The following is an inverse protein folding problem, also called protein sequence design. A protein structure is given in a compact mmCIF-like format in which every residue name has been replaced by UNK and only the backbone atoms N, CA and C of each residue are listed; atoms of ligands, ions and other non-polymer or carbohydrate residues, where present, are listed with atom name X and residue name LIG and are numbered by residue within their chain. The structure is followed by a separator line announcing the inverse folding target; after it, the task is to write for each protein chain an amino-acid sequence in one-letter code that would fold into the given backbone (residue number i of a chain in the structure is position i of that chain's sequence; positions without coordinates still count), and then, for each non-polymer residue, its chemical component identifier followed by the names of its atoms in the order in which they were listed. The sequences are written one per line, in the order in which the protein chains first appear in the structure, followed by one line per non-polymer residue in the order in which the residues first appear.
data_IF_076702350499
#
_entry.id   IF_076702350499
#
_cell.length_a   1.000
_cell.length_b   1.000
_cell.length_c   1.000
_cell.angle_alpha   90.00
_cell.angle_beta   90.00
_cell.angle_gamma   90.00
#
_symmetry.space_group_name_H-M   'P 1'
#
loop_
_entity.id
_entity.type
_entity.pdbx_description
1 polymer ?
#
# COMPACT_ATOMS: atom_id res chain seq x y z
N UNK A 1 7.37 -14.13 14.30
CA UNK A 1 5.85 -14.17 13.33
C UNK A 1 5.72 -14.97 12.38
N UNK A 2 5.35 -16.53 12.33
CA UNK A 2 5.26 -17.19 11.32
C UNK A 2 3.81 -17.07 10.51
N UNK A 3 4.53 -16.19 9.24
CA UNK A 3 4.09 -16.02 7.72
C UNK A 3 3.37 -17.77 7.67
N UNK A 4 2.48 -18.16 8.58
CA UNK A 4 2.27 -19.40 8.06
C UNK A 4 0.57 -19.30 6.86
N UNK A 5 0.67 -18.18 6.02
CA UNK A 5 -0.46 -18.43 5.00
C UNK A 5 0.35 -18.63 3.14
N UNK A 6 -0.53 -19.81 3.18
CA UNK A 6 0.38 -20.99 2.14
C UNK A 6 0.11 -19.93 0.95
N UNK A 7 -0.84 -18.41 0.59
CA UNK A 7 -0.76 -17.81 -0.44
C UNK A 7 0.48 -17.14 -0.51
N UNK A 8 0.80 -15.89 0.49
CA UNK A 8 2.02 -15.61 0.45
C UNK A 8 3.28 -16.28 0.32
N UNK A 9 3.38 -17.09 0.83
CA UNK A 9 4.51 -18.40 0.36
C UNK A 9 4.53 -18.37 -0.75
N UNK A 10 3.97 -18.68 -1.59
CA UNK A 10 4.11 -18.73 -3.18
C UNK A 10 3.81 -17.63 -3.94
N UNK A 11 3.65 -16.61 -3.91
CA UNK A 11 4.14 -14.97 -4.38
C UNK A 11 5.51 -14.76 -3.75
N UNK A 12 6.06 -14.82 -2.75
CA UNK A 12 7.11 -15.11 -2.28
C UNK A 12 8.44 -15.41 -2.89
N UNK A 13 8.15 -17.19 -2.88
CA UNK A 13 8.76 -17.78 -3.90
C UNK A 13 9.00 -17.51 -5.12
N UNK A 14 8.34 -17.06 -5.42
CA UNK A 14 7.89 -16.71 -6.98
C UNK A 14 8.62 -15.29 -7.39
N UNK A 15 8.39 -14.10 -6.57
CA UNK A 15 9.25 -12.86 -6.44
C UNK A 15 10.50 -13.06 -6.75
N UNK A 16 11.04 -14.42 -5.67
CA UNK A 16 12.36 -14.97 -5.77
C UNK A 16 12.84 -14.14 -4.17
N UNK A 17 11.59 -14.08 -3.31
CA UNK A 17 11.88 -13.01 -2.22
C UNK A 17 12.87 -14.09 -0.75
N UNK A 18 12.66 -15.50 -1.26
CA UNK A 18 13.25 -16.11 -0.25
C UNK A 18 14.19 -16.63 -0.67
N UNK A 19 14.68 -15.95 -2.12
CA UNK A 19 16.33 -15.86 -2.49
C UNK A 19 16.86 -14.85 -1.86
N UNK A 20 16.41 -13.21 -1.63
CA UNK A 20 16.77 -12.33 -1.61
C UNK A 20 17.44 -12.11 0.08
N UNK A 21 18.48 -11.41 -0.21
CA UNK A 21 19.04 -11.21 1.10
C UNK A 21 17.87 -9.88 2.11
N UNK A 22 18.09 -9.68 3.35
CA UNK A 22 17.09 -9.05 4.25
C UNK A 22 17.13 -7.83 3.56
N UNK A 23 17.87 -7.12 3.33
CA UNK A 23 18.16 -5.64 2.92
C UNK A 23 17.61 -5.37 0.90
N UNK A 24 17.49 -6.41 0.48
CA UNK A 24 16.82 -6.85 -0.73
C UNK A 24 15.09 -6.98 -0.35
N UNK A 25 14.65 -7.57 0.33
CA UNK A 25 13.43 -8.27 0.84
C UNK A 25 12.97 -6.48 1.74
N UNK A 26 13.57 -5.85 2.40
CA UNK A 26 13.27 -4.62 2.45
C UNK A 26 12.68 -3.40 1.45
N UNK A 27 13.67 -3.65 0.68
CA UNK A 27 13.77 -3.03 -0.41
C UNK A 27 12.26 -2.93 -1.15
N UNK A 28 11.96 -4.46 -1.59
CA UNK A 28 11.09 -4.84 -2.47
C UNK A 28 9.78 -4.72 -1.42
N UNK A 29 9.75 -4.73 -0.21
CA UNK A 29 8.73 -4.34 0.86
C UNK A 29 8.00 -2.61 0.38
N UNK A 30 9.42 -2.31 0.82
CA UNK A 30 8.81 -0.90 0.29
C UNK A 30 8.32 -0.40 -0.85
N UNK A 31 8.86 -1.12 -1.61
CA UNK A 31 8.44 -0.44 -3.25
C UNK A 31 7.08 -1.28 -3.10
N UNK A 32 6.66 -2.32 -3.23
CA UNK A 32 5.41 -2.78 -3.34
C UNK A 32 4.46 -1.68 -2.33
N UNK A 33 5.10 -1.81 -1.19
CA UNK A 33 4.06 -0.86 -0.35
C UNK A 33 4.22 0.90 -0.73
N UNK A 34 4.62 1.04 -1.58
CA UNK A 34 5.10 3.00 -2.46
C UNK A 34 3.74 2.29 -3.35
N UNK A 35 3.53 1.52 -4.01
CA UNK A 35 2.71 1.36 -5.19
C UNK A 35 1.22 1.38 -4.67
N UNK A 36 1.26 -0.02 -3.63
CA UNK A 36 -0.13 -0.11 -2.92
C UNK A 36 -0.87 1.38 -2.22
N UNK A 37 0.35 2.20 -1.69
CA UNK A 37 0.02 3.09 -1.26
C UNK A 37 -0.65 4.58 -2.40
N UNK A 38 0.07 4.59 -3.14
CA UNK A 38 -0.23 5.77 -4.51
C UNK A 38 -1.51 5.11 -4.82
N UNK A 39 -1.39 3.88 -5.07
CA UNK A 39 -2.94 3.76 -5.89
C UNK A 39 -4.18 3.46 -4.83
N UNK A 40 -3.66 3.20 -3.56
CA UNK A 40 -5.02 3.85 -2.81
C UNK A 40 -5.50 4.94 -2.71
N UNK A 41 -4.33 6.11 -2.96
CA UNK A 41 -4.31 7.57 -2.31
C UNK A 41 -5.29 8.21 -4.30
N UNK A 42 -4.71 7.51 -5.01
CA UNK A 42 -5.24 7.43 -6.87
C UNK A 42 -7.03 7.83 -6.46
N UNK A 43 -7.02 6.52 -5.90
CA UNK A 43 -8.35 6.18 -5.77
C UNK A 43 -9.65 7.13 -4.71
N UNK A 44 -8.63 7.35 -3.72
CA UNK A 44 -9.62 8.28 -2.80
C UNK A 44 -9.68 10.09 -3.51
N UNK A 45 -8.47 10.19 -3.90
CA UNK A 45 -8.63 11.49 -4.32
C UNK A 45 -9.83 11.45 -5.82
N UNK A 46 -9.62 10.19 -5.88
CA UNK A 46 -10.78 10.24 -7.59
C UNK A 46 -12.24 9.99 -7.23
N UNK A 47 -12.86 9.85 -5.95
CA UNK A 47 -14.24 9.70 -4.91
C UNK A 47 -14.43 11.11 -4.32
N UNK A 48 -13.08 12.09 -4.04
CA UNK A 48 -13.39 13.13 -3.32
C UNK A 48 -14.08 14.59 -3.94
N UNK A 49 -14.43 15.60 -3.55
CA UNK A 49 -15.02 16.24 -3.86
C UNK A 49 -14.03 18.04 -4.14
N UNK A 50 -14.03 18.61 -4.58
CA UNK A 50 -13.56 19.59 -4.42
C UNK A 50 -12.81 20.30 -3.14
N UNK A 51 -13.70 20.85 -2.48
CA UNK A 51 -14.00 20.56 -0.97
C UNK A 51 -12.55 19.53 0.08
N UNK A 52 -13.23 18.71 -0.50
CA UNK A 52 -12.05 17.83 0.57
C UNK A 52 -10.35 17.56 -0.22
N UNK A 53 -10.74 17.77 -1.42
CA UNK A 53 -9.75 17.51 -2.12
C UNK A 53 -8.39 18.80 -1.71
N UNK A 54 -8.98 20.41 -1.23
CA UNK A 54 -8.52 21.50 -0.89
C UNK A 54 -7.99 21.26 0.47
N UNK A 55 -9.34 20.89 1.56
CA UNK A 55 -8.49 19.93 2.91
C UNK A 55 -7.49 19.63 3.10
N UNK A 56 -7.52 18.26 2.18
CA UNK A 56 -6.53 17.37 2.34
C UNK A 56 -5.02 17.94 1.61
N UNK A 57 -4.85 18.69 0.84
CA UNK A 57 -3.70 19.51 0.21
C UNK A 57 -3.39 20.48 1.68
N UNK A 58 -4.31 21.30 2.18
CA UNK A 58 -3.93 22.21 3.26
C UNK A 58 -3.19 21.33 4.51
N UNK A 59 -3.19 19.76 4.31
CA UNK A 59 -3.52 19.17 5.36
C UNK A 59 -1.62 18.62 5.35
N UNK A 60 -2.04 18.21 4.01
CA UNK A 60 -0.04 18.09 4.04
C UNK A 60 0.71 19.09 3.22
N UNK A 61 0.34 20.21 2.98
CA UNK A 61 1.14 21.44 2.95
C UNK A 61 1.87 21.68 4.46
N UNK A 62 0.67 21.26 5.52
CA UNK A 62 1.17 21.95 7.07
C UNK A 62 1.51 20.72 7.48
N UNK A 63 2.01 19.29 7.23
CA UNK A 63 2.66 18.45 7.54
C UNK A 63 3.69 18.22 8.02
N UNK A 64 4.46 17.95 9.30
CA UNK A 64 5.87 18.06 9.27
C UNK A 64 6.37 16.83 8.76
N UNK A 65 7.81 16.35 8.60
CA UNK A 65 8.40 14.74 8.25
C UNK A 65 7.98 13.72 9.66
N UNK A 66 7.96 14.31 10.65
CA UNK A 66 7.69 13.79 12.05
C UNK A 66 5.78 13.11 11.84
N UNK A 67 4.97 13.74 11.50
CA UNK A 67 3.82 13.21 11.21
C UNK A 67 3.38 12.02 10.19
N UNK A 68 2.60 11.09 11.07
CA UNK A 68 1.97 10.15 10.17
C UNK A 68 0.52 9.94 9.05
N UNK A 69 1.10 10.66 8.10
CA UNK A 69 0.48 10.93 6.81
C UNK A 69 -0.30 9.88 7.10
N UNK A 70 0.03 8.40 6.77
CA UNK A 70 -0.89 7.24 6.82
C UNK A 70 -2.02 7.07 7.52
N UNK A 71 -1.70 7.28 9.25
CA UNK A 71 -2.44 7.25 10.14
C UNK A 71 -3.49 8.47 9.94
N UNK A 72 -3.26 9.58 9.94
CA UNK A 72 -4.30 10.50 9.09
C UNK A 72 -5.17 10.32 8.40
N UNK A 73 -5.11 9.47 7.26
CA UNK A 73 -5.83 9.11 6.05
C UNK A 73 -6.92 7.97 6.32
N UNK A 74 -6.24 7.40 7.16
CA UNK A 74 -6.80 5.96 7.74
C UNK A 74 -8.11 6.31 8.81
N UNK A 75 -7.76 7.50 9.70
CA UNK A 75 -8.95 7.89 10.71
C UNK A 75 -9.63 8.54 10.19
N UNK A 76 -9.10 10.06 8.73
CA UNK A 76 -10.22 10.63 8.35
C UNK A 76 -11.03 10.20 7.16
N UNK A 77 -10.68 9.22 6.52
CA UNK A 77 -11.15 8.61 5.26
C UNK A 77 -11.27 6.89 5.20
N UNK A 78 -12.20 6.73 6.39
CA UNK A 78 -12.25 5.07 6.10
C UNK A 78 -12.58 4.40 5.14
N UNK A 79 -12.59 5.16 4.15
CA UNK A 79 -12.73 3.96 2.67
C UNK A 79 -11.14 3.88 2.04
N UNK A 80 -10.35 4.88 2.71
CA UNK A 80 -8.87 4.63 2.45
C UNK A 80 -8.12 3.58 2.85
N UNK A 81 -8.85 2.51 4.24
CA UNK A 81 -8.27 1.47 4.70
C UNK A 81 -8.90 0.31 3.35
N UNK A 82 -9.64 0.71 3.45
CA UNK A 82 -10.97 -0.58 2.49
C UNK A 82 -9.94 -0.69 0.85
N UNK A 83 -9.67 0.95 0.16
CA UNK A 83 -8.46 0.92 -0.64
C UNK A 83 -7.25 0.01 -0.54
N UNK A 84 -6.39 0.66 0.18
CA UNK A 84 -5.11 -0.61 0.69
C UNK A 84 -4.89 -1.44 0.98
N UNK A 85 -6.44 -2.31 1.25
CA UNK A 85 -6.28 -3.63 1.03
C UNK A 85 -6.86 -4.55 -0.13
N UNK A 86 -7.62 -3.70 -0.93
CA UNK A 86 -7.75 -3.88 -2.03
C UNK A 86 -6.61 -3.88 -3.31
N UNK A 87 -6.02 -2.94 -2.60
CA UNK A 87 -4.33 -2.47 -3.82
C UNK A 87 -3.65 -3.47 -3.48
N UNK A 88 -3.77 -4.45 -2.03
CA UNK A 88 -2.31 -5.09 -1.64
C UNK A 88 -3.32 -6.57 -2.26
N UNK A 89 -4.42 -6.60 -2.09
CA UNK A 89 -5.10 -8.10 -2.93
C UNK A 89 -5.15 -8.36 -4.37
N UNK A 90 -4.98 -6.99 -4.60
CA UNK A 90 -5.11 -6.80 -6.70
C UNK A 90 -3.59 -7.25 -6.74
N UNK A 91 -2.36 -6.92 -6.05
CA UNK A 91 -1.18 -7.11 -5.91
C UNK A 91 -0.76 -8.30 -5.97
N UNK A 92 -1.35 -9.44 -4.84
CA UNK A 92 -1.21 -10.32 -4.97
C UNK A 92 -1.42 -11.32 -5.74
N UNK A 93 -2.78 -10.87 -6.56
CA UNK A 93 -3.60 -11.93 -7.74
C UNK A 93 -2.50 -11.49 -8.66
N UNK A 94 -2.07 -10.15 -9.23
CA UNK A 94 -1.69 -10.24 -10.59
C UNK A 94 -0.12 -10.89 -10.26
N UNK A 95 0.65 -11.29 -8.71
CA UNK A 95 1.80 -11.87 -9.28
C UNK A 95 1.15 -12.96 -9.16
N UNK A 96 0.16 -13.48 -8.67
CA UNK A 96 -0.36 -15.17 -8.65
C UNK A 96 -0.71 -15.43 -10.08
N UNK A 97 -0.96 -14.78 -10.65
CA UNK A 97 -1.68 -14.77 -12.45
C UNK A 97 -0.44 -14.87 -13.04
N UNK A 98 0.35 -13.94 -13.05
CA UNK A 98 1.45 -14.05 -13.78
C UNK A 98 2.95 -15.24 -13.51
N UNK A 99 2.90 -16.03 -13.03
CA UNK A 99 2.78 -17.78 -12.72
C UNK A 99 2.37 -18.64 -12.76
N UNK A 100 0.99 -18.57 -13.41
CA UNK A 100 0.43 -19.98 -13.73
C UNK A 100 0.94 -19.89 -15.12
#
# INVERSE_FOLDING_TARGET
MTTSDPQFSKFAEAAGFTDMTEAQQAAFLQQAGEVVFESALARLVAGMDDAAIEELQEYLESVSEEDNVLEYLMATYPAFSDHVVEEAEALQAEGESTLS
#
